data_IF_789946897131
#
_entry.id   IF_789946897131
#
_cell.length_a   1.000
_cell.length_b   1.000
_cell.length_c   1.000
_cell.angle_alpha   90.00
_cell.angle_beta   90.00
_cell.angle_gamma   90.00
#
_symmetry.space_group_name_H-M   'P 1'
#
loop_
_entity.id
_entity.type
_entity.pdbx_description
1 polymer ?
#
# COMPACT_ATOMS: atom_id res chain seq x y z
N UNK A 1 49.88 25.11 8.09
CA UNK A 1 48.81 23.79 8.22
C UNK A 1 47.38 23.51 7.22
N UNK A 2 48.36 22.98 6.54
CA UNK A 2 47.53 22.70 5.19
C UNK A 2 46.05 21.71 5.08
N UNK A 3 45.35 22.14 4.65
CA UNK A 3 44.14 21.35 4.16
C UNK A 3 44.62 20.59 3.45
N UNK A 4 45.04 19.04 3.27
CA UNK A 4 44.48 18.28 2.38
C UNK A 4 43.52 18.11 1.68
N UNK A 5 42.85 18.54 0.50
CA UNK A 5 41.83 17.68 -0.16
C UNK A 5 41.84 16.71 -0.93
N UNK A 6 40.61 15.71 -0.44
CA UNK A 6 40.35 14.34 -1.41
C UNK A 6 39.41 14.44 -2.57
N UNK A 7 40.73 15.16 -3.50
CA UNK A 7 40.46 15.13 -4.90
C UNK A 7 41.81 14.89 -5.65
N UNK A 8 41.47 13.50 -5.75
CA UNK A 8 42.86 12.72 -6.68
C UNK A 8 43.09 11.64 -6.60
N UNK A 9 42.33 10.79 -7.21
CA UNK A 9 42.99 9.09 -7.21
C UNK A 9 41.80 9.02 -8.31
N UNK A 10 42.01 8.82 -9.82
CA UNK A 10 41.40 7.75 -10.78
C UNK A 10 42.03 7.93 -11.87
N UNK A 11 43.23 7.82 -12.58
CA UNK A 11 43.15 8.06 -13.31
C UNK A 11 44.36 6.72 -13.56
N UNK A 12 44.53 5.73 -14.24
CA UNK A 12 45.28 5.09 -15.12
C UNK A 12 45.52 3.62 -15.46
N UNK A 13 44.71 3.48 -16.60
CA UNK A 13 45.57 2.33 -17.32
C UNK A 13 45.52 0.97 -16.96
N UNK A 14 44.51 -0.03 -18.04
CA UNK A 14 45.08 -1.82 -17.96
C UNK A 14 44.59 -2.40 -19.07
N UNK A 15 43.96 -1.91 -20.42
CA UNK A 15 43.58 -2.62 -21.91
C UNK A 15 44.55 -3.70 -21.44
N UNK A 16 43.81 -5.25 -21.07
CA UNK A 16 44.23 -6.60 -21.37
C UNK A 16 42.84 -7.01 -21.75
N UNK A 17 42.95 -7.48 -23.30
CA UNK A 17 41.95 -8.76 -24.13
C UNK A 17 42.41 -10.20 -23.68
N UNK A 18 40.79 -10.99 -22.64
CA UNK A 18 40.79 -11.81 -22.80
C UNK A 18 39.28 -12.68 -24.09
N UNK A 19 39.90 -13.03 -25.03
CA UNK A 19 39.25 -13.41 -25.51
C UNK A 19 37.80 -14.87 -25.11
N UNK A 20 36.78 -15.20 -25.24
CA UNK A 20 36.26 -16.22 -25.45
C UNK A 20 36.25 -17.44 -24.25
N UNK A 21 34.98 -17.71 -23.56
CA UNK A 21 34.17 -19.15 -23.77
C UNK A 21 32.99 -18.93 -23.77
N UNK A 22 32.25 -19.09 -24.66
CA UNK A 22 30.50 -18.71 -24.45
C UNK A 22 30.07 -20.42 -24.02
N UNK A 23 29.95 -20.32 -22.88
CA UNK A 23 29.40 -21.36 -22.29
C UNK A 23 27.74 -21.23 -21.94
N UNK A 24 26.79 -21.39 -22.99
CA UNK A 24 25.56 -21.74 -22.98
C UNK A 24 24.97 -22.40 -21.74
N UNK A 25 24.17 -21.83 -20.74
CA UNK A 25 23.39 -21.99 -19.53
C UNK A 25 22.59 -21.53 -19.77
N UNK A 26 22.22 -22.35 -20.78
CA UNK A 26 20.01 -21.97 -20.91
C UNK A 26 19.32 -22.34 -19.20
N UNK A 27 19.45 -21.21 -18.58
CA UNK A 27 18.56 -21.51 -17.90
C UNK A 27 17.34 -21.79 -18.11
N UNK A 28 16.43 -22.69 -18.22
CA UNK A 28 15.32 -23.27 -18.17
C UNK A 28 14.47 -22.46 -17.28
N UNK A 29 14.18 -21.48 -17.76
CA UNK A 29 12.99 -20.56 -16.24
C UNK A 29 11.60 -21.43 -17.14
N UNK A 30 11.62 -22.70 -16.19
CA UNK A 30 10.23 -22.83 -16.08
C UNK A 30 9.40 -22.16 -15.68
N UNK A 31 8.55 -21.45 -16.29
CA UNK A 31 7.07 -20.74 -15.56
C UNK A 31 7.39 -21.88 -14.94
N UNK A 32 6.76 -21.62 -13.79
CA UNK A 32 5.63 -22.39 -12.52
C UNK A 32 4.33 -22.28 -13.16
N UNK A 33 3.76 -22.54 -14.37
CA UNK A 33 2.47 -22.86 -14.59
C UNK A 33 1.34 -22.75 -12.95
N UNK A 34 1.61 -22.05 -12.43
CA UNK A 34 0.41 -21.80 -11.33
C UNK A 34 -0.80 -23.30 -11.68
N UNK A 35 -1.06 -23.83 -11.39
CA UNK A 35 -2.52 -24.97 -11.49
C UNK A 35 -3.41 -23.31 -10.63
N UNK A 36 -4.36 -23.38 -12.02
CA UNK A 36 -5.47 -22.33 -12.11
C UNK A 36 -6.53 -23.08 -11.06
N UNK A 37 -5.76 -23.11 -9.63
CA UNK A 37 -6.85 -23.17 -8.68
C UNK A 37 -7.16 -21.47 -8.70
N UNK A 38 -7.91 -21.15 -9.17
CA UNK A 38 -8.64 -19.55 -8.98
C UNK A 38 -10.31 -20.58 -7.86
N UNK A 39 -9.57 -20.42 -6.77
CA UNK A 39 -11.01 -20.76 -5.84
C UNK A 39 -11.95 -19.46 -5.95
N UNK A 40 -12.75 -19.72 -6.85
CA UNK A 40 -14.00 -18.77 -7.62
C UNK A 40 -14.70 -18.82 -5.48
N UNK A 41 -14.06 -17.98 -4.75
CA UNK A 41 -15.46 -17.82 -4.17
C UNK A 41 -16.75 -17.32 -4.73
N UNK A 42 -17.43 -17.84 -4.69
CA UNK A 42 -18.76 -17.66 -5.34
C UNK A 42 -19.51 -16.62 -4.28
N UNK A 43 -18.70 -15.27 -4.34
CA UNK A 43 -19.55 -14.42 -3.29
C UNK A 43 -20.28 -13.47 -4.54
N UNK A 44 -21.52 -13.84 -5.01
CA UNK A 44 -22.66 -12.70 -5.32
C UNK A 44 -22.79 -12.04 -4.08
N UNK A 45 -22.62 -10.47 -4.66
CA UNK A 45 -23.22 -9.44 -3.36
C UNK A 45 -21.74 -9.16 -2.82
N UNK A 46 -20.48 -9.55 -3.19
CA UNK A 46 -19.13 -9.30 -2.89
C UNK A 46 -17.91 -8.68 -3.76
N UNK A 47 -17.07 -8.26 -3.49
CA UNK A 47 -15.96 -7.97 -4.29
C UNK A 47 -14.82 -9.29 -4.56
N UNK A 48 -15.17 -9.33 -5.90
CA UNK A 48 -14.04 -10.39 -6.72
C UNK A 48 -12.47 -9.59 -7.19
N UNK A 49 -11.60 -10.89 -7.50
CA UNK A 49 -10.94 -10.59 -8.43
C UNK A 49 -10.76 -12.16 -8.91
N UNK A 50 -10.39 -11.22 -10.47
CA UNK A 50 -11.03 -12.35 -11.59
C UNK A 50 -10.00 -11.84 -12.73
N UNK A 51 -9.57 -13.24 -13.75
CA UNK A 51 -8.29 -12.53 -15.05
C UNK A 51 -9.38 -12.89 -16.04
N UNK A 52 -9.77 -11.81 -17.16
CA UNK A 52 -10.42 -11.68 -18.30
C UNK A 52 -9.57 -11.20 -19.16
N UNK A 53 -9.75 -12.08 -20.37
CA UNK A 53 -8.90 -11.52 -21.55
C UNK A 53 -7.43 -10.79 -21.20
N UNK A 54 -6.85 -12.07 -20.89
CA UNK A 54 -5.07 -11.67 -20.24
C UNK A 54 -5.29 -10.93 -19.06
N UNK A 55 -6.01 -9.91 -18.86
CA UNK A 55 -5.98 -8.92 -17.78
C UNK A 55 -6.44 -9.19 -16.41
N UNK A 56 -6.19 -9.14 -14.90
CA UNK A 56 -6.54 -9.38 -13.76
C UNK A 56 -7.66 -8.12 -13.61
N UNK A 57 -8.75 -8.22 -12.97
CA UNK A 57 -9.66 -7.31 -12.52
C UNK A 57 -10.16 -7.54 -10.95
N UNK A 58 -10.64 -6.41 -10.58
CA UNK A 58 -11.35 -6.63 -9.59
C UNK A 58 -12.99 -6.44 -9.96
N UNK A 59 -13.46 -7.47 -9.23
CA UNK A 59 -15.71 -7.39 -10.15
C UNK A 59 -15.92 -7.22 -8.80
N UNK A 60 -17.06 -5.90 -8.96
CA UNK A 60 -18.22 -5.15 -8.02
C UNK A 60 -19.23 -6.37 -7.54
N UNK A 61 -20.03 -6.26 -6.04
CA UNK A 61 -20.96 -7.53 -5.94
C UNK A 61 -22.06 -7.33 -6.89
N UNK A 62 -21.78 -6.65 -7.96
CA UNK A 62 -22.65 -6.18 -8.99
C UNK A 62 -22.46 -7.36 -10.39
N UNK A 63 -20.92 -7.40 -10.48
CA UNK A 63 -20.36 -8.12 -11.60
C UNK A 63 -20.03 -7.24 -12.42
N UNK A 64 -19.86 -6.25 -12.50
CA UNK A 64 -19.16 -5.09 -13.29
C UNK A 64 -17.23 -4.97 -12.69
N UNK A 65 -16.76 -4.92 -14.06
CA UNK A 65 -15.61 -4.65 -14.27
C UNK A 65 -14.77 -3.09 -13.30
N UNK A 66 -14.14 -3.00 -12.26
CA UNK A 66 -13.54 -2.48 -11.48
C UNK A 66 -11.66 -2.10 -10.94
N UNK A 67 -11.56 -0.95 -11.21
CA UNK A 67 -10.11 -0.72 -11.25
C UNK A 67 -10.17 0.08 -10.06
N UNK A 68 -10.04 -0.28 -8.88
CA UNK A 68 -9.04 0.59 -7.54
C UNK A 68 -8.45 1.80 -7.86
N UNK A 69 -9.20 3.01 -7.62
CA UNK A 69 -8.99 4.52 -7.65
C UNK A 69 -9.32 5.15 -6.16
N UNK A 70 -8.05 4.65 -5.68
CA UNK A 70 -8.73 4.70 -4.08
C UNK A 70 -8.02 6.50 -3.42
N UNK A 71 -7.70 6.83 -2.51
CA UNK A 71 -7.61 8.03 -2.00
C UNK A 71 -7.01 7.29 0.02
N UNK A 72 -5.85 7.11 -0.08
CA UNK A 72 -5.37 7.10 1.00
C UNK A 72 -5.81 8.45 2.39
N UNK A 73 -5.61 8.08 3.76
CA UNK A 73 -5.37 8.88 4.39
C UNK A 73 -6.25 10.09 4.78
N UNK A 74 -7.61 10.04 5.26
CA UNK A 74 -8.64 10.22 5.58
C UNK A 74 -9.06 10.51 7.21
N UNK A 75 -9.13 11.71 7.18
CA UNK A 75 -8.68 12.26 8.88
C UNK A 75 -9.01 13.58 9.08
N UNK A 76 -9.57 13.38 10.24
CA UNK A 76 -10.57 14.72 10.47
C UNK A 76 -9.56 15.82 11.27
N UNK A 77 -8.62 15.24 11.88
CA UNK A 77 -8.10 15.58 13.23
C UNK A 77 -7.60 16.90 13.06
N UNK A 78 -7.06 17.23 12.38
CA UNK A 78 -6.83 18.72 11.44
C UNK A 78 -7.76 19.34 11.83
N UNK A 79 -9.08 19.31 11.33
CA UNK A 79 -10.12 20.27 12.05
C UNK A 79 -10.81 20.42 13.39
N UNK A 80 -10.00 19.23 14.35
CA UNK A 80 -10.31 19.79 15.72
C UNK A 80 -8.63 20.25 16.48
N UNK A 81 -8.04 20.35 15.74
CA UNK A 81 -6.74 21.40 16.48
C UNK A 81 -7.56 22.46 16.30
N UNK A 82 -6.76 23.15 17.92
CA UNK A 82 -7.60 24.47 18.31
C UNK A 82 -7.65 25.59 17.53
N UNK A 83 -6.64 25.88 16.65
CA UNK A 83 -6.97 26.96 15.73
C UNK A 83 -8.50 26.85 14.33
N UNK A 84 -8.61 25.17 14.22
CA UNK A 84 -9.19 24.69 13.23
C UNK A 84 -10.46 24.75 13.72
N UNK A 85 -10.92 24.43 15.04
CA UNK A 85 -12.31 24.28 16.11
C UNK A 85 -13.27 24.52 15.58
N UNK A 86 -12.79 25.74 14.69
CA UNK A 86 -14.29 26.48 14.91
C UNK A 86 -14.94 26.09 13.43
N UNK A 87 -14.16 26.07 12.30
CA UNK A 87 -14.57 24.98 10.95
C UNK A 87 -15.06 23.75 10.99
N UNK A 88 -14.73 23.14 11.91
CA UNK A 88 -15.30 21.43 12.41
C UNK A 88 -16.91 21.97 13.10
N UNK A 89 -17.03 23.02 14.09
CA UNK A 89 -18.31 23.64 14.30
C UNK A 89 -18.96 23.70 13.30
N UNK A 90 -18.60 25.21 13.08
CA UNK A 90 -19.01 25.73 11.94
C UNK A 90 -19.67 25.16 10.54
N UNK A 91 -19.28 24.40 9.99
CA UNK A 91 -19.50 23.67 8.81
C UNK A 91 -19.80 22.02 9.00
N UNK A 92 -19.81 21.44 10.24
CA UNK A 92 -19.60 20.08 10.17
C UNK A 92 -20.59 19.66 11.48
N UNK A 93 -21.10 20.95 12.43
CA UNK A 93 -21.84 20.69 13.72
C UNK A 93 -21.37 19.77 14.54
N UNK A 94 -19.64 19.74 14.39
CA UNK A 94 -19.26 18.49 15.82
C UNK A 94 -19.10 17.12 15.19
N UNK A 95 -19.91 17.34 14.23
CA UNK A 95 -20.55 15.66 13.39
C UNK A 95 -19.55 15.12 12.64
N UNK A 96 -18.68 13.55 12.70
CA UNK A 96 -18.08 13.11 12.37
C UNK A 96 -19.23 12.31 10.58
N UNK A 97 -20.34 11.96 10.79
CA UNK A 97 -21.27 11.87 10.22
C UNK A 97 -21.26 12.67 9.05
N UNK A 98 -21.84 13.84 9.23
CA UNK A 98 -21.70 15.10 8.34
C UNK A 98 -20.28 15.18 7.45
N UNK A 99 -19.26 15.12 8.16
CA UNK A 99 -18.00 15.21 7.40
C UNK A 99 -17.51 14.44 6.36
N UNK A 100 -18.00 12.59 6.94
CA UNK A 100 -17.85 11.86 6.03
C UNK A 100 -18.52 11.60 4.86
N UNK A 101 -20.10 12.25 5.06
CA UNK A 101 -20.75 12.77 4.06
C UNK A 101 -20.33 13.68 2.70
N UNK A 102 -19.62 14.52 3.16
CA UNK A 102 -18.83 15.58 2.26
C UNK A 102 -17.35 14.80 1.96
N UNK A 103 -17.03 13.93 2.53
CA UNK A 103 -16.12 13.35 1.86
C UNK A 103 -16.35 12.09 0.83
N UNK A 104 -17.18 11.91 1.24
CA UNK A 104 -17.59 10.69 -0.04
C UNK A 104 -18.09 11.59 -1.20
N UNK A 105 -19.17 12.85 -0.92
CA UNK A 105 -19.50 13.70 -2.24
C UNK A 105 -18.09 14.52 -3.30
N UNK A 106 -17.41 14.74 -2.28
CA UNK A 106 -16.07 15.44 -2.71
C UNK A 106 -15.37 14.03 -3.46
N UNK A 107 -14.69 13.28 -3.02
CA UNK A 107 -14.31 12.05 -3.71
C UNK A 107 -14.78 11.54 -4.76
N UNK A 108 -16.18 11.23 -4.79
CA UNK A 108 -16.94 11.14 -6.00
C UNK A 108 -16.83 12.14 -7.11
N UNK A 109 -17.15 13.73 -6.51
CA UNK A 109 -17.16 14.75 -7.75
C UNK A 109 -15.51 14.50 -8.34
N UNK A 110 -14.73 13.95 -7.78
CA UNK A 110 -13.18 13.92 -8.25
C UNK A 110 -12.85 12.54 -8.78
N UNK A 111 -14.05 12.12 -9.10
CA UNK A 111 -13.15 10.44 -9.88
C UNK A 111 -12.92 9.25 -9.07
N UNK A 112 -12.36 9.69 -7.51
CA UNK A 112 -12.65 8.12 -6.80
C UNK A 112 -13.60 7.41 -6.29
N UNK A 113 -13.12 6.54 -6.32
CA UNK A 113 -14.15 5.15 -6.16
C UNK A 113 -13.88 4.41 -5.26
N UNK A 114 -12.81 4.69 -4.33
CA UNK A 114 -12.34 3.93 -3.01
C UNK A 114 -11.72 4.72 -2.13
N UNK A 115 -11.79 4.02 -0.59
CA UNK A 115 -11.39 4.49 0.15
C UNK A 115 -10.32 3.75 0.83
N UNK A 116 -9.05 3.87 0.54
CA UNK A 116 -8.02 2.95 1.27
C UNK A 116 -7.62 2.99 2.14
N UNK A 117 -6.58 3.22 2.62
CA UNK A 117 -5.69 3.28 4.13
C UNK A 117 -6.27 4.48 4.92
N UNK A 118 -7.40 4.58 5.44
CA UNK A 118 -7.53 5.77 6.38
C UNK A 118 -7.05 6.39 7.14
N UNK A 119 -6.18 5.50 7.79
CA UNK A 119 -4.75 6.24 9.13
C UNK A 119 -3.99 7.51 8.64
N UNK A 120 -4.18 7.84 9.39
CA UNK A 120 -3.02 9.18 8.94
C UNK A 120 -1.63 9.24 10.31
N UNK A 121 -0.97 9.96 9.41
CA UNK A 121 0.12 10.38 10.39
C UNK A 121 0.20 11.00 11.35
N UNK A 122 0.10 10.50 12.48
CA UNK A 122 0.21 12.11 13.26
C UNK A 122 1.02 12.66 14.22
N UNK A 123 2.17 11.60 14.02
CA UNK A 123 3.56 12.14 14.89
C UNK A 123 4.40 11.07 13.80
N UNK A 124 5.95 12.21 14.02
CA UNK A 124 6.87 11.32 13.17
C UNK A 124 8.03 11.72 14.10
N UNK A 125 8.43 11.36 15.46
CA UNK A 125 9.28 11.81 15.63
C UNK A 125 9.92 10.30 16.45
N UNK A 126 11.33 10.41 15.86
CA UNK A 126 12.20 8.76 16.16
C UNK A 126 11.32 7.68 17.07
N UNK A 127 10.93 7.98 17.97
CA UNK A 127 10.43 6.94 18.76
C UNK A 127 9.00 7.49 19.48
N UNK A 128 8.44 7.63 18.66
CA UNK A 128 6.93 8.12 18.75
C UNK A 128 6.36 8.48 17.21
N UNK A 129 6.59 7.42 16.68
CA UNK A 129 5.67 7.40 15.11
C UNK A 129 4.37 7.08 15.58
N UNK A 130 3.48 7.55 14.98
CA UNK A 130 1.73 7.45 15.76
C UNK A 130 1.03 7.45 14.34
N UNK A 131 0.27 6.91 13.72
CA UNK A 131 -0.95 7.05 12.61
C UNK A 131 -2.28 7.04 14.11
N UNK A 132 -2.98 7.49 13.23
CA UNK A 132 -4.37 7.58 13.79
C UNK A 132 -5.37 6.47 13.76
N UNK A 133 -6.30 6.41 14.04
CA UNK A 133 -7.32 5.14 14.15
C UNK A 133 -7.89 5.00 12.89
N UNK A 134 -8.29 3.26 12.84
CA UNK A 134 -9.01 3.30 11.94
C UNK A 134 -10.35 3.92 11.90
N UNK A 135 -11.16 3.87 10.74
CA UNK A 135 -12.72 3.97 11.14
C UNK A 135 -13.22 3.09 11.75
N UNK A 136 -14.73 3.43 12.58
CA UNK A 136 -15.31 2.67 12.79
C UNK A 136 -16.53 1.84 12.21
N UNK A 137 -17.02 0.89 12.09
CA UNK A 137 -17.82 -0.04 11.56
C UNK A 137 -18.91 1.21 10.91
N UNK A 138 -19.57 2.37 12.09
CA UNK A 138 -20.53 2.86 11.56
C UNK A 138 -19.65 4.03 10.86
N UNK A 139 -18.92 4.22 10.72
CA UNK A 139 -18.18 5.33 10.12
C UNK A 139 -18.31 4.85 8.92
N UNK A 140 -17.69 3.90 8.50
CA UNK A 140 -17.65 3.15 6.70
C UNK A 140 -19.50 3.04 6.46
N UNK A 141 -20.39 3.25 7.35
CA UNK A 141 -21.45 3.12 6.41
C UNK A 141 -21.88 4.39 6.75
N UNK A 142 -21.66 5.68 6.73
CA UNK A 142 -21.78 6.96 7.40
C UNK A 142 -20.90 7.60 5.77
N UNK A 143 -19.76 6.78 5.50
CA UNK A 143 -19.25 7.39 4.25
C UNK A 143 -19.47 6.53 3.07
N UNK A 144 -20.36 5.53 3.08
CA UNK A 144 -21.30 4.94 1.64
C UNK A 144 -20.55 5.08 0.63
N UNK A 145 -18.87 4.35 0.53
CA UNK A 145 -18.30 4.15 -0.44
C UNK A 145 -17.71 3.16 -0.66
N UNK A 146 -17.06 1.72 -1.49
CA UNK A 146 -16.13 1.09 -1.41
C UNK A 146 -14.84 1.48 -0.74
N UNK A 147 -14.44 0.35 0.11
CA UNK A 147 -13.41 0.94 0.93
C UNK A 147 -12.53 -0.73 1.21
N UNK A 148 -10.71 0.14 1.69
CA UNK A 148 -9.91 -1.09 2.14
C UNK A 148 -10.06 -1.06 3.76
N UNK A 149 -9.90 -2.45 4.89
CA UNK A 149 -9.26 -2.08 6.58
C UNK A 149 -8.67 -2.60 6.42
N UNK A 150 -7.86 -1.95 7.32
CA UNK A 150 -6.21 -2.17 7.87
C UNK A 150 -6.78 -3.32 9.45
N UNK A 151 -6.30 -4.52 9.85
CA UNK A 151 -6.15 -5.21 10.58
C UNK A 151 -4.82 -5.29 11.17
N UNK A 152 -4.53 -4.90 12.05
CA UNK A 152 -3.38 -4.07 13.32
C UNK A 152 -2.56 -5.85 14.08
N UNK A 153 -2.44 -6.56 12.81
CA UNK A 153 -1.70 -8.17 13.17
C UNK A 153 -0.56 -8.10 13.52
N UNK A 154 0.08 -7.15 13.23
CA UNK A 154 1.69 -6.56 13.64
C UNK A 154 2.19 -5.75 13.32
N UNK A 155 3.19 -5.01 14.01
CA UNK A 155 3.79 -3.30 13.97
C UNK A 155 5.02 -3.39 13.63
N UNK A 156 5.59 -3.75 12.57
CA UNK A 156 6.75 -4.03 12.20
C UNK A 156 7.62 -3.18 11.16
N UNK A 157 7.02 -1.91 10.92
CA UNK A 157 7.52 -0.92 9.54
C UNK A 157 8.78 -0.92 9.87
N UNK A 158 9.25 -0.85 8.79
CA UNK A 158 10.82 -0.02 7.87
C UNK A 158 11.22 1.02 8.98
N UNK A 159 10.36 2.21 8.65
CA UNK A 159 10.60 3.47 8.91
C UNK A 159 10.67 3.46 10.30
N UNK A 160 10.05 2.52 11.52
CA UNK A 160 10.51 2.58 12.94
C UNK A 160 11.81 2.33 13.44
N UNK A 161 11.95 3.37 14.39
CA UNK A 161 13.29 2.80 15.12
C UNK A 161 13.11 1.69 16.39
N UNK A 162 11.72 1.44 16.33
CA UNK A 162 11.07 0.67 17.19
C UNK A 162 10.15 -0.49 17.05
N UNK A 163 10.35 -1.35 16.34
CA UNK A 163 9.17 -2.48 15.56
C UNK A 163 8.46 -3.59 16.41
N UNK A 164 7.59 -3.39 16.75
CA UNK A 164 6.86 -4.81 17.54
C UNK A 164 6.85 -6.13 16.71
N UNK A 165 7.98 -7.21 16.54
CA UNK A 165 7.72 -8.26 16.04
C UNK A 165 7.44 -9.21 16.94
N UNK A 166 6.23 -9.94 16.50
CA UNK A 166 5.90 -11.28 17.86
C UNK A 166 6.91 -12.39 17.44
N UNK A 167 6.81 -13.22 18.01
CA UNK A 167 7.16 -14.66 17.77
C UNK A 167 5.95 -15.37 16.76
N UNK A 168 5.67 -15.75 15.63
CA UNK A 168 4.84 -16.25 14.84
C UNK A 168 4.84 -17.40 15.10
N UNK A 169 5.53 -17.45 15.80
CA UNK A 169 4.91 -19.81 16.09
C UNK A 169 4.59 -19.67 17.91
N UNK A 170 4.32 -18.11 18.63
CA UNK A 170 3.68 -18.41 19.49
C UNK A 170 2.23 -18.76 19.58
N UNK A 171 1.52 -19.41 21.16
CA UNK A 171 0.01 -19.29 21.02
C UNK A 171 -0.10 -18.17 21.19
N UNK A 172 0.40 -17.30 21.81
CA UNK A 172 0.00 -15.34 21.92
C UNK A 172 -0.18 -14.57 20.78
N UNK A 173 0.37 -14.92 19.30
CA UNK A 173 0.68 -14.34 18.31
C UNK A 173 -0.60 -15.17 17.58
N UNK A 174 -1.02 -16.76 18.11
CA UNK A 174 -2.20 -16.99 17.03
C UNK A 174 -3.38 -16.60 18.23
N UNK A 175 -3.22 -16.11 19.40
CA UNK A 175 -4.81 -15.70 20.05
C UNK A 175 -5.02 -14.03 20.04
N UNK A 176 -3.77 -13.43 19.79
CA UNK A 176 -3.68 -11.86 19.04
C UNK A 176 -4.77 -11.75 17.19
N UNK A 177 -4.30 -12.42 16.89
CA UNK A 177 -4.54 -12.69 15.57
C UNK A 177 -6.33 -13.10 15.53
N UNK A 178 -6.42 -14.28 15.98
CA UNK A 178 -8.20 -14.12 16.36
C UNK A 178 -8.97 -13.44 17.25
N UNK A 179 -7.78 -12.72 17.76
CA UNK A 179 -9.07 -11.28 18.41
C UNK A 179 -9.01 -10.19 17.53
N UNK A 180 -8.14 -9.86 16.62
CA UNK A 180 -8.00 -9.14 16.05
C UNK A 180 -9.45 -9.28 14.98
N UNK A 181 -9.25 -10.71 14.58
CA UNK A 181 -10.24 -10.98 13.23
C UNK A 181 -11.42 -10.91 13.95
N UNK A 182 -11.52 -11.29 15.14
CA UNK A 182 -13.16 -11.30 15.67
C UNK A 182 -13.59 -10.06 15.53
N UNK A 183 -12.77 -9.62 16.00
CA UNK A 183 -13.51 -7.72 16.33
C UNK A 183 -13.68 -6.82 15.34
N UNK A 184 -12.85 -7.39 14.39
CA UNK A 184 -12.83 -6.26 12.89
C UNK A 184 -13.63 -7.79 11.72
N UNK A 185 -13.04 -8.02 11.52
CA UNK A 185 -13.96 -9.20 10.50
C UNK A 185 -15.27 -9.43 10.61
N UNK A 186 -15.23 -9.86 12.20
CA UNK A 186 -16.84 -10.27 12.39
C UNK A 186 -17.83 -9.24 12.47
N UNK A 187 -17.77 -8.23 12.02
CA UNK A 187 -18.71 -6.89 12.14
C UNK A 187 -18.62 -6.58 10.74
N UNK A 188 -17.64 -6.55 9.46
CA UNK A 188 -17.30 -6.10 8.53
C UNK A 188 -17.73 -7.18 7.32
N UNK A 189 -18.04 -8.68 7.92
CA UNK A 189 -18.05 -9.94 7.21
C UNK A 189 -19.01 -9.74 5.95
N UNK A 190 -20.73 -8.93 6.15
CA UNK A 190 -21.33 -8.99 5.46
C UNK A 190 -21.89 -7.62 5.03
N UNK A 191 -20.34 -6.97 5.07
CA UNK A 191 -20.71 -5.25 3.88
C UNK A 191 -19.94 -5.58 2.35
N UNK A 192 -20.82 -5.40 1.92
CA UNK A 192 -20.57 -4.71 0.28
C UNK A 192 -19.85 -4.32 0.23
N UNK A 193 -19.59 -3.35 0.82
CA UNK A 193 -18.77 -2.07 0.70
C UNK A 193 -16.97 -2.40 0.85
N UNK A 194 -16.90 -3.62 1.97
CA UNK A 194 -15.42 -3.30 1.85
C UNK A 194 -14.94 -4.59 0.74
N UNK A 195 -13.78 -3.96 0.04
CA UNK A 195 -13.07 -4.52 -0.89
C UNK A 195 -11.92 -5.69 -0.25
N UNK A 196 -11.56 -5.77 0.95
CA UNK A 196 -10.49 -6.38 1.79
C UNK A 196 -9.82 -5.59 2.50
N UNK A 197 -8.83 -6.96 3.15
CA UNK A 197 -7.96 -6.46 4.36
C UNK A 197 -6.54 -6.56 3.83
N UNK A 198 -5.61 -5.10 4.35
CA UNK A 198 -4.24 -5.05 4.81
C UNK A 198 -4.38 -5.25 5.95
N UNK A 199 -3.00 -5.86 6.19
CA UNK A 199 -2.27 -6.05 7.33
C UNK A 199 -1.28 -4.51 8.01
N UNK A 200 0.05 -5.19 7.00
CA UNK A 200 1.17 -4.20 8.18
C UNK A 200 1.51 -3.22 7.12
N UNK A 201 1.73 -2.10 7.00
CA UNK A 201 2.48 -1.28 6.37
C UNK A 201 3.94 -1.27 6.13
N UNK A 202 4.55 -1.40 4.73
CA UNK A 202 6.17 -1.14 5.01
C UNK A 202 6.59 -2.32 5.68
N UNK A 203 6.52 -3.77 5.88
CA UNK A 203 6.67 -4.51 6.72
C UNK A 203 8.31 -4.99 6.38
N UNK A 204 8.87 -4.91 7.57
CA UNK A 204 10.46 -4.97 7.80
C UNK A 204 10.80 -6.98 8.16
N UNK A 205 10.86 -6.80 6.72
CA UNK A 205 11.14 -8.90 6.40
C UNK A 205 12.85 -8.93 6.51
N UNK A 206 13.69 -8.33 6.08
CA UNK A 206 15.06 -8.13 6.38
C UNK A 206 15.49 -6.79 6.80
N UNK A 207 16.57 -6.87 7.73
CA UNK A 207 17.02 -5.45 8.51
C UNK A 207 18.16 -5.04 7.36
N UNK A 208 17.70 -3.29 7.08
CA UNK A 208 17.89 -2.66 6.30
C UNK A 208 18.87 -1.52 6.67
N UNK A 209 18.32 -0.72 7.99
CA UNK A 209 19.01 0.20 8.77
C UNK A 209 20.13 -0.34 9.81
N UNK A 210 21.48 -0.26 9.78
CA UNK A 210 22.53 -0.39 10.77
C UNK A 210 22.33 0.32 11.93
N UNK A 211 21.03 1.27 12.16
CA UNK A 211 20.56 2.10 13.45
C UNK A 211 19.05 1.60 14.22
N UNK A 212 18.94 0.45 13.37
CA UNK A 212 17.76 0.09 13.83
C UNK A 212 18.41 -0.63 15.04
N UNK A 213 17.47 -0.71 16.22
CA UNK A 213 18.08 -1.49 17.28
C UNK A 213 17.55 -2.88 17.52
N UNK A 214 16.21 -2.83 16.70
CA UNK A 214 15.84 -3.88 16.83
C UNK A 214 16.07 -5.40 16.82
N UNK A 215 15.92 -6.19 17.45
CA UNK A 215 16.25 -7.20 17.87
C UNK A 215 15.08 -8.75 17.63
N UNK A 216 14.18 -8.35 17.28
CA UNK A 216 13.55 -9.50 17.28
C UNK A 216 13.77 -10.39 15.97
N UNK A 217 13.16 -11.66 15.70
CA UNK A 217 12.75 -12.54 15.26
C UNK A 217 12.75 -12.05 13.36
N UNK A 218 13.33 -11.12 13.17
CA UNK A 218 12.84 -10.66 12.00
C UNK A 218 14.65 -11.66 11.62
N UNK A 219 14.38 -11.76 9.93
CA UNK A 219 15.97 -12.64 9.48
C UNK A 219 16.94 -11.84 9.47
N UNK A 220 17.58 -12.23 9.65
CA UNK A 220 19.51 -12.03 9.26
C UNK A 220 19.46 -11.71 7.96
N UNK A 221 20.12 -10.76 7.32
CA UNK A 221 20.28 -10.94 5.53
C UNK A 221 21.41 -11.52 5.68
N UNK A 222 22.57 -12.01 6.27
CA UNK A 222 23.38 -12.65 6.19
C UNK A 222 22.98 -14.18 5.94
N UNK A 223 22.20 -14.69 6.63
CA UNK A 223 21.07 -16.16 6.26
C UNK A 223 20.88 -16.03 4.92
N UNK A 224 20.35 -15.33 4.34
CA UNK A 224 19.72 -15.18 2.79
C UNK A 224 20.78 -15.48 1.63
N UNK A 225 22.24 -15.78 2.24
CA UNK A 225 23.36 -16.12 1.29
C UNK A 225 23.20 -17.48 0.70
N UNK A 226 22.79 -18.34 2.16
CA UNK A 226 22.66 -19.74 2.29
C UNK A 226 20.59 -20.58 1.51
N UNK A 227 20.72 -21.81 1.07
CA UNK A 227 19.78 -22.09 0.48
C UNK A 227 18.65 -22.87 2.10
N UNK A 228 19.99 -23.07 3.13
CA UNK A 228 18.63 -23.28 4.25
C UNK A 228 17.99 -21.80 4.92
N UNK A 229 18.84 -20.88 5.05
CA UNK A 229 18.30 -19.72 5.43
C UNK A 229 16.97 -19.02 4.49
N UNK A 230 16.87 -19.23 3.11
CA UNK A 230 16.09 -19.17 2.82
C UNK A 230 14.89 -20.08 3.05
N UNK A 231 15.21 -21.51 2.90
CA UNK A 231 14.15 -22.27 3.20
C UNK A 231 13.34 -21.87 5.04
N UNK A 232 14.07 -21.34 5.66
CA UNK A 232 13.49 -20.57 7.24
C UNK A 232 13.01 -19.49 6.77
N UNK A 233 13.36 -17.94 6.07
CA UNK A 233 12.40 -17.41 5.39
C UNK A 233 11.21 -17.92 5.32
N UNK A 234 11.15 -18.84 4.19
CA UNK A 234 10.02 -19.08 3.96
C UNK A 234 9.03 -20.11 4.62
N UNK A 235 9.49 -20.53 5.62
CA UNK A 235 8.76 -21.34 6.78
C UNK A 235 8.41 -19.90 7.65
N UNK A 236 8.88 -19.21 7.89
CA UNK A 236 8.76 -18.28 8.82
C UNK A 236 7.47 -17.17 8.60
N UNK A 237 7.66 -16.87 7.04
CA UNK A 237 6.15 -15.94 6.43
C UNK A 237 5.64 -16.88 5.72
N UNK A 238 5.67 -18.07 5.73
CA UNK A 238 4.31 -19.04 5.90
C UNK A 238 3.73 -19.17 6.95
N UNK A 239 3.53 -19.70 7.92
CA UNK A 239 3.61 -19.42 9.05
C UNK A 239 2.73 -17.63 9.40
N UNK A 240 3.64 -16.70 9.36
CA UNK A 240 2.66 -16.02 9.49
C UNK A 240 1.23 -15.26 8.62
N UNK A 241 1.42 -16.13 7.21
CA UNK A 241 0.17 -15.52 6.46
C UNK A 241 -0.58 -16.48 6.75
N UNK A 242 -0.55 -18.28 7.26
CA UNK A 242 -0.93 -18.65 7.42
C UNK A 242 -1.86 -18.16 8.45
N UNK A 243 -1.34 -17.87 9.57
CA UNK A 243 -2.11 -17.53 10.94
C UNK A 243 -3.15 -16.68 10.96
N UNK A 244 -2.58 -15.36 10.03
CA UNK A 244 -3.38 -13.99 9.47
C UNK A 244 -4.72 -14.35 8.87
N UNK A 245 -4.30 -15.73 7.82
CA UNK A 245 -5.19 -15.94 6.63
C UNK A 245 -6.43 -16.73 7.34
N UNK A 246 -6.02 -17.77 8.33
CA UNK A 246 -7.09 -18.44 9.23
C UNK A 246 -7.74 -18.13 9.94
N UNK A 247 -7.14 -17.09 10.62
CA UNK A 247 -7.51 -15.94 11.92
C UNK A 247 -9.26 -15.43 11.10
N UNK A 248 -8.37 -14.57 9.64
CA UNK A 248 -9.61 -13.56 8.75
C UNK A 248 -10.87 -14.76 8.14
N UNK A 249 -10.52 -15.99 7.88
CA UNK A 249 -11.17 -16.95 7.07
C UNK A 249 -12.06 -17.29 8.31
N UNK A 250 -12.15 -17.29 9.57
CA UNK A 250 -12.73 -17.83 10.44
C UNK A 250 -14.29 -16.96 11.00
N UNK A 251 -14.02 -15.90 10.45
CA UNK A 251 -15.20 -14.68 10.86
C UNK A 251 -15.46 -14.19 9.57
N UNK A 252 -14.76 -14.23 8.50
CA UNK A 252 -15.39 -13.62 7.16
C UNK A 252 -14.43 -14.57 5.89
N UNK A 253 -15.20 -14.79 5.71
CA UNK A 253 -15.32 -15.78 3.91
C UNK A 253 -15.81 -14.92 2.63
N UNK A 254 -16.03 -13.48 2.61
CA UNK A 254 -16.60 -13.22 1.74
C UNK A 254 -15.44 -12.33 1.17
N UNK A 255 -14.28 -11.24 1.65
CA UNK A 255 -14.07 -10.55 1.20
C UNK A 255 -12.48 -10.74 1.09
N UNK A 256 -11.60 -9.75 0.32
CA UNK A 256 -10.56 -10.23 -0.33
C UNK A 256 -9.72 -9.51 0.69
N UNK A 257 -8.17 -10.68 0.51
CA UNK A 257 -7.00 -10.71 1.79
C UNK A 257 -6.28 -10.00 0.74
N UNK A 258 -5.63 -8.53 1.37
CA UNK A 258 -4.34 -7.46 0.36
C UNK A 258 -3.58 -8.44 1.19
N UNK A 259 -2.73 -8.69 2.11
CA UNK A 259 -1.77 -9.19 2.99
C UNK A 259 -0.98 -7.98 3.33
N UNK A 260 -0.05 -8.36 3.16
CA UNK A 260 1.09 -6.41 3.67
C UNK A 260 1.16 -5.76 2.67
N UNK A 261 1.13 -4.71 2.80
CA UNK A 261 1.71 -3.32 2.08
C UNK A 261 3.19 -3.06 1.82
N UNK A 262 3.96 -3.86 0.70
CA UNK A 262 5.32 -4.07 0.48
C UNK A 262 5.64 -3.04 -0.37
N UNK A 263 6.87 -2.59 0.26
CA UNK A 263 7.92 -1.18 -0.33
C UNK A 263 8.02 -1.72 -1.24
N UNK A 264 7.73 -1.63 -2.38
CA UNK A 264 8.55 -2.27 -4.19
C UNK A 264 10.00 -2.05 -4.02
N UNK A 265 10.49 -1.07 -3.82
CA UNK A 265 11.85 -0.72 -3.51
C UNK A 265 12.67 -1.12 -2.75
N UNK A 266 12.24 -1.70 -1.60
CA UNK A 266 13.30 -2.24 -0.81
C UNK A 266 13.55 -3.41 -0.83
N UNK A 267 14.14 -3.56 -0.42
CA UNK A 267 15.07 -5.36 0.22
C UNK A 267 13.73 -6.64 0.59
N UNK A 268 12.67 -6.83 -0.67
CA UNK A 268 12.13 -7.52 -0.26
C UNK A 268 12.20 -9.01 -1.07
N UNK A 269 12.80 -9.85 -0.24
CA UNK A 269 13.18 -11.30 -0.42
C UNK A 269 11.66 -11.97 -0.95
N UNK A 270 12.11 -12.85 -2.01
CA UNK A 270 11.27 -13.42 -3.11
C UNK A 270 10.29 -14.51 -2.25
N UNK A 271 11.17 -15.17 -1.27
CA UNK A 271 10.66 -15.76 -0.48
C UNK A 271 9.35 -15.43 0.53
N UNK A 272 9.49 -14.23 0.81
CA UNK A 272 8.21 -13.98 1.83
C UNK A 272 7.04 -13.84 0.21
N UNK A 273 7.15 -13.13 -0.21
CA UNK A 273 5.97 -12.87 -1.42
C UNK A 273 5.31 -14.11 -1.75
N UNK A 274 6.47 -14.98 -2.35
CA UNK A 274 6.01 -16.49 -2.90
C UNK A 274 4.98 -17.33 -1.33
N UNK A 275 5.88 -17.07 0.09
CA UNK A 275 4.79 -17.81 0.70
C UNK A 275 3.65 -17.08 0.81
N UNK A 276 3.22 -15.65 0.84
CA UNK A 276 1.86 -15.36 1.09
C UNK A 276 1.13 -15.30 -0.26
N UNK A 277 1.43 -15.72 -1.55
CA UNK A 277 0.41 -15.85 -2.70
C UNK A 277 -0.75 -17.02 -2.31
N UNK A 278 -0.83 -17.91 -1.70
CA UNK A 278 -1.70 -18.75 -1.98
C UNK A 278 -2.47 -18.77 -0.47
N UNK A 279 -2.11 -17.34 0.14
CA UNK A 279 -2.94 -16.97 1.70
C UNK A 279 -3.86 -15.30 0.95
N UNK A 280 -3.35 -15.03 -0.13
CA UNK A 280 -3.66 -13.75 -0.40
C UNK A 280 -4.22 -13.73 -1.57
N UNK A 281 -5.17 -12.66 -1.73
CA UNK A 281 -5.85 -12.83 -3.35
C UNK A 281 -4.90 -11.86 -4.17
N UNK A 282 -4.75 -10.82 -3.61
CA UNK A 282 -4.18 -9.54 -3.77
C UNK A 282 -2.92 -9.33 -3.68
N UNK A 283 -1.46 -9.19 -4.40
CA UNK A 283 -0.36 -8.46 -3.56
C UNK A 283 -0.82 -6.93 -3.69
N UNK A 284 -0.38 -6.20 -2.59
CA UNK A 284 -0.17 -5.06 -2.19
C UNK A 284 1.14 -4.05 -1.92
N UNK A 285 1.33 -3.32 -3.16
CA UNK A 285 2.40 -3.00 -2.56
C UNK A 285 2.47 -0.93 -2.53
N UNK A 286 3.62 -0.39 -2.06
CA UNK A 286 3.61 0.83 -2.18
C UNK A 286 4.76 1.38 -2.51
N UNK A 287 5.15 2.10 -3.77
CA UNK A 287 5.99 2.71 -4.64
C UNK A 287 5.95 3.86 -4.69
N UNK A 288 6.94 4.57 -3.80
CA UNK A 288 7.10 6.27 -3.89
C UNK A 288 8.34 6.56 -5.03
N UNK A 289 7.97 7.49 -6.06
CA UNK A 289 9.33 7.67 -7.15
C UNK A 289 8.52 8.12 -7.98
N UNK A 290 9.52 8.62 -9.13
CA UNK A 290 8.99 8.88 -10.81
C UNK A 290 8.41 7.30 -11.24
N UNK A 291 7.65 8.23 -12.53
CA UNK A 291 6.87 6.95 -13.13
C UNK A 291 7.69 6.07 -13.80
N UNK A 292 8.96 6.04 -14.33
CA UNK A 292 9.94 5.30 -14.62
C UNK A 292 10.05 3.89 -13.09
N UNK A 293 10.39 4.06 -12.07
CA UNK A 293 10.36 3.62 -11.33
C UNK A 293 9.49 2.75 -10.70
N UNK A 294 8.04 3.44 -10.98
CA UNK A 294 7.03 2.78 -10.64
C UNK A 294 6.53 1.28 -11.51
N UNK A 295 6.99 1.98 -12.77
CA UNK A 295 6.55 0.98 -13.82
C UNK A 295 7.97 -0.25 -14.09
N UNK A 296 9.27 0.18 -13.69
CA UNK A 296 10.18 -0.81 -13.02
C UNK A 296 9.77 -2.01 -12.12
N UNK A 297 9.76 -1.09 -10.66
CA UNK A 297 9.78 -1.91 -9.39
C UNK A 297 8.44 -2.87 -9.07
N UNK A 298 7.07 -1.83 -9.18
CA UNK A 298 5.88 -2.46 -9.20
C UNK A 298 5.48 -3.91 -10.30
N UNK A 299 6.03 -3.22 -11.45
CA UNK A 299 6.38 -4.39 -13.12
C UNK A 299 7.11 -5.79 -12.82
N UNK A 300 8.08 -5.07 -11.87
CA UNK A 300 9.19 -6.33 -11.87
C UNK A 300 7.96 -7.68 -10.61
N UNK A 301 7.71 -6.87 -9.74
CA UNK A 301 6.91 -7.79 -8.72
C UNK A 301 5.45 -8.30 -9.76
N UNK A 302 5.08 -7.87 -10.60
CA UNK A 302 3.95 -8.15 -11.06
C UNK A 302 4.07 -9.16 -12.20
N UNK A 303 5.31 -9.26 -12.93
CA UNK A 303 5.88 -9.78 -13.75
C UNK A 303 6.46 -11.47 -13.36
N UNK A 304 6.71 -11.49 -12.14
CA UNK A 304 7.28 -12.37 -11.65
C UNK A 304 6.38 -13.42 -10.90
N UNK A 305 5.46 -12.76 -10.28
CA UNK A 305 4.21 -13.41 -9.76
C UNK A 305 2.85 -14.11 -10.33
N UNK A 306 2.75 -12.91 -11.88
CA UNK A 306 1.27 -12.83 -12.72
C UNK A 306 0.37 -13.30 -11.51
N UNK A 307 -0.10 -12.54 -10.25
CA UNK A 307 -1.22 -12.41 -9.66
C UNK A 307 -1.53 -10.57 -9.89
N UNK A 308 -2.54 -10.81 -9.30
CA UNK A 308 -3.10 -9.33 -9.16
C UNK A 308 -2.53 -8.38 -8.41
N UNK A 309 -1.97 -7.59 -8.82
CA UNK A 309 -1.40 -6.62 -7.86
C UNK A 309 -1.98 -4.88 -7.47
N UNK A 310 -1.79 -4.65 -6.69
CA UNK A 310 -2.77 -3.17 -6.30
C UNK A 310 -1.35 -2.02 -5.87
N UNK A 311 -1.24 -0.81 -6.06
CA UNK A 311 -0.02 -0.08 -5.68
C UNK A 311 -1.19 0.72 -4.77
N UNK A 312 -1.22 0.40 -3.29
CA UNK A 312 -1.69 0.64 -2.58
C UNK A 312 -1.07 2.00 -1.72
N UNK A 313 -0.38 2.48 -2.38
CA UNK A 313 0.02 3.93 -1.86
C UNK A 313 1.44 4.44 -2.71
N UNK A 314 1.13 5.24 -2.91
CA UNK A 314 2.11 5.75 -4.20
C UNK A 314 1.74 8.04 -3.67
N UNK A 315 2.78 8.54 -3.52
CA UNK A 315 2.96 9.94 -3.88
C UNK A 315 3.40 10.37 -5.07
N UNK A 316 2.54 11.11 -5.95
CA UNK A 316 3.15 12.20 -6.98
C UNK A 316 3.23 13.90 -6.65
N UNK A 317 4.12 13.45 -6.55
CA UNK A 317 4.81 15.36 -5.96
C UNK A 317 4.73 15.61 -7.58
N UNK A 318 4.78 17.58 -7.35
CA UNK A 318 5.28 17.92 -8.53
C UNK A 318 6.99 18.20 -8.53
N UNK A 319 7.86 18.26 -9.64
CA UNK A 319 9.17 18.45 -9.34
C UNK A 319 9.78 19.43 -8.56
N UNK A 320 8.84 20.29 -8.35
CA UNK A 320 10.03 21.34 -7.57
C UNK A 320 9.35 21.41 -6.07
N UNK A 321 10.21 21.24 -5.30
CA UNK A 321 10.28 21.17 -3.71
C UNK A 321 11.46 22.25 -3.48
N UNK A 322 10.60 23.28 -2.81
CA UNK A 322 12.14 24.45 -1.55
C UNK A 322 11.88 23.27 -0.59
N UNK A 323 12.89 22.73 -0.09
CA UNK A 323 13.36 22.65 1.18
C UNK A 323 13.26 23.32 1.95
N UNK A 324 13.68 24.74 1.52
CA UNK A 324 13.87 25.39 2.58
C UNK A 324 12.33 26.09 2.89
N UNK A 325 11.44 25.84 2.77
CA UNK A 325 10.02 26.20 3.55
C UNK A 325 9.44 25.21 3.70
N UNK A 326 9.35 25.07 5.44
CA UNK A 326 8.69 24.74 6.18
C UNK A 326 7.26 24.79 6.04
N UNK A 327 6.37 25.94 5.36
CA UNK A 327 5.42 25.92 5.18
C UNK A 327 4.77 25.58 4.16
N UNK A 328 5.63 25.37 2.90
CA UNK A 328 5.30 24.82 1.40
C UNK A 328 3.89 23.67 1.82
N UNK A 329 2.88 24.23 1.48
CA UNK A 329 1.84 23.19 1.05
C UNK A 329 1.87 22.35 -0.40
N UNK A 330 2.42 21.33 -0.05
CA UNK A 330 2.64 20.17 -1.24
C UNK A 330 1.21 19.68 -1.51
N UNK A 331 1.31 20.45 -3.02
CA UNK A 331 -0.06 19.67 -4.15
C UNK A 331 0.28 18.33 -4.85
N UNK A 332 -0.37 16.69 -4.37
CA UNK A 332 -0.11 16.44 -5.44
C UNK A 332 -0.18 16.57 -7.26
N UNK A 333 1.25 16.33 -7.86
CA UNK A 333 0.81 16.83 -9.34
C UNK A 333 0.14 16.02 -9.95
N UNK A 334 -0.98 16.44 -10.57
CA UNK A 334 -2.24 15.83 -11.65
C UNK A 334 -1.53 15.15 -12.87
N UNK A 335 -0.12 15.91 -13.37
CA UNK A 335 0.06 15.54 -14.42
C UNK A 335 1.52 13.88 -14.36
N UNK A 336 1.99 14.44 -13.53
CA UNK A 336 2.97 12.98 -12.93
C UNK A 336 1.60 12.10 -12.58
N UNK A 337 0.31 12.55 -11.93
CA UNK A 337 -0.75 11.04 -11.90
C UNK A 337 -1.34 10.81 -13.16
N UNK A 338 -1.44 11.13 -13.94
CA UNK A 338 -1.66 11.13 -15.19
C UNK A 338 -0.84 9.58 -15.66
N UNK A 339 0.62 10.16 -15.73
CA UNK A 339 1.69 9.45 -16.40
C UNK A 339 1.65 7.93 -15.73
N UNK A 340 1.22 8.19 -13.83
CA UNK A 340 1.36 6.95 -13.46
C UNK A 340 0.29 5.84 -13.74
N UNK A 341 -0.87 6.45 -13.71
CA UNK A 341 -2.15 6.29 -14.09
C UNK A 341 -2.03 5.40 -15.34
N UNK A 342 -1.89 5.66 -16.14
CA UNK A 342 -1.40 5.67 -18.21
C UNK A 342 -0.59 4.19 -17.70
N UNK A 343 0.42 4.12 -17.20
CA UNK A 343 1.41 3.17 -16.69
C UNK A 343 0.82 1.96 -16.04
N UNK A 344 -0.08 1.80 -14.61
CA UNK A 344 -1.01 0.60 -14.33
C UNK A 344 -1.95 0.69 -15.18
N UNK A 345 -2.75 1.25 -15.69
CA UNK A 345 -3.64 0.61 -16.81
C UNK A 345 -2.95 0.17 -17.96
N UNK A 346 -1.92 0.46 -18.69
CA UNK A 346 -0.93 -0.92 -19.49
C UNK A 346 -0.30 -2.06 -18.79
N UNK A 347 -0.28 -2.57 -17.49
CA UNK A 347 0.45 -3.45 -16.75
C UNK A 347 -0.84 -4.35 -16.38
N UNK A 348 -1.32 -5.60 -17.11
CA UNK A 348 -2.24 -6.65 -17.28
C UNK A 348 -2.21 -7.12 -15.79
N UNK A 349 -1.63 -7.16 -14.63
CA UNK A 349 -1.82 -7.68 -13.53
C UNK A 349 -2.03 -6.50 -12.43
N UNK A 350 -2.23 -5.02 -12.31
CA UNK A 350 -2.45 -3.91 -12.03
C UNK A 350 -4.20 -3.96 -12.04
N UNK A 351 -4.69 -3.92 -10.54
CA UNK A 351 -6.31 -3.84 -10.13
C UNK A 351 -6.39 -2.55 -9.93
N UNK A 352 -5.33 -1.48 -8.97
CA UNK A 352 -5.51 -0.41 -8.54
C UNK A 352 -4.64 0.47 -8.05
N UNK A 353 -4.66 1.88 -7.82
CA UNK A 353 -3.95 2.73 -7.65
C UNK A 353 -5.01 3.14 -6.20
N UNK A 354 -4.07 3.69 -5.18
CA UNK A 354 -4.66 4.33 -3.94
C UNK A 354 -3.36 5.59 -4.04
N UNK A 355 -3.89 6.53 -3.95
CA UNK A 355 -3.32 7.79 -3.92
C UNK A 355 -2.66 8.63 -2.30
N UNK A 356 -1.37 8.21 -2.01
CA UNK A 356 -0.66 8.73 -1.15
C UNK A 356 -0.88 10.59 -0.87
N UNK A 357 -1.97 11.04 -0.78
CA UNK A 357 -1.94 12.39 -1.09
C UNK A 357 -2.77 13.21 0.04
N UNK A 358 -3.66 12.53 1.25
CA UNK A 358 -4.46 12.74 1.95
C UNK A 358 -5.74 13.46 1.48
N UNK A 359 -6.78 13.39 2.41
CA UNK A 359 -7.74 14.31 2.08
C UNK A 359 -7.53 15.63 2.50
N UNK A 360 -7.34 15.69 3.83
CA UNK A 360 -6.84 17.12 4.42
C UNK A 360 -5.35 16.79 4.84
N UNK A 361 -4.81 17.76 4.71
CA UNK A 361 -3.21 18.54 4.93
C UNK A 361 -3.27 18.58 6.38
N UNK A 362 -2.31 18.23 7.53
CA UNK A 362 -1.80 18.20 8.64
C UNK A 362 -0.29 18.86 8.87
N UNK A 363 -0.43 19.04 10.14
CA UNK A 363 1.16 19.58 10.74
C UNK A 363 2.33 18.39 10.23
N UNK A 364 2.25 17.28 10.18
CA UNK A 364 3.04 16.30 9.81
C UNK A 364 2.87 16.04 8.60
N UNK A 365 1.98 15.49 7.69
CA UNK A 365 1.55 15.44 6.26
C UNK A 365 1.26 16.77 5.63
N UNK A 366 2.20 17.86 4.89
CA UNK A 366 1.65 18.79 4.67
C UNK A 366 1.10 18.88 3.04
N UNK A 367 1.04 17.50 2.83
CA UNK A 367 0.64 17.54 1.20
C UNK A 367 -0.85 16.37 1.57
N UNK A 368 -2.26 17.26 0.74
CA UNK A 368 -3.42 16.91 0.58
C UNK A 368 -4.45 17.77 -0.23
N UNK A 369 -5.37 17.13 -0.49
CA UNK A 369 -6.13 17.50 -1.46
C UNK A 369 -7.23 18.84 -0.89
N UNK A 370 -7.17 19.31 0.27
CA UNK A 370 -7.55 20.31 0.95
C UNK A 370 -6.53 20.46 2.11
N UNK A 371 -6.12 21.87 2.26
CA UNK A 371 -5.61 22.77 3.49
C UNK A 371 -6.07 22.34 4.89
N UNK A 372 -5.09 22.57 5.49
CA UNK A 372 -5.83 22.23 6.91
C UNK A 372 -6.49 23.70 7.83
N UNK A 373 -6.99 24.07 6.31
CA UNK A 373 -8.27 24.94 6.99
C UNK A 373 -9.76 24.57 6.19
N UNK A 374 -9.10 23.56 5.53
CA UNK A 374 -10.59 22.60 4.85
C UNK A 374 -11.09 23.58 3.32
N UNK A 375 -10.04 23.87 2.51
CA UNK A 375 -10.34 24.75 1.36
C UNK A 375 -9.20 23.36 0.19
N UNK A 376 -10.42 23.63 -0.61
CA UNK A 376 -9.89 22.84 -2.37
C UNK A 376 -9.01 23.43 -3.03
N UNK A 377 -8.40 23.43 -3.43
CA UNK A 377 -7.03 23.57 -4.59
C UNK A 377 -7.77 22.78 -5.63
N UNK A 378 -8.60 24.20 -6.56
CA UNK A 378 -9.44 23.62 -7.65
C UNK A 378 -8.79 23.13 -8.85
N UNK A 379 -7.89 23.83 -9.01
CA UNK A 379 -6.98 23.19 -10.15
C UNK A 379 -6.51 22.07 -10.17
N UNK A 380 -5.99 21.50 -9.32
CA UNK A 380 -5.29 20.43 -9.04
C UNK A 380 -6.38 19.12 -8.45
N UNK A 381 -7.51 19.31 -7.93
CA UNK A 381 -8.53 18.71 -8.15
C UNK A 381 -9.34 18.73 -9.74
N UNK A 382 -9.47 19.36 -10.70
CA UNK A 382 -9.60 19.38 -11.64
C UNK A 382 -9.04 18.37 -12.51
N UNK A 383 -7.92 18.46 -12.05
CA UNK A 383 -6.66 17.37 -12.90
C UNK A 383 -6.63 15.84 -12.26
N UNK A 384 -6.85 15.88 -11.07
CA UNK A 384 -6.97 14.46 -11.02
C UNK A 384 -8.42 13.80 -11.34
N UNK A 385 -9.66 14.65 -11.26
CA UNK A 385 -10.97 14.24 -11.73
C UNK A 385 -10.52 14.09 -13.17
N UNK A 386 -10.03 14.49 -14.05
CA UNK A 386 -9.73 14.54 -15.36
C UNK A 386 -9.32 12.92 -15.94
N UNK A 387 -8.28 12.96 -14.91
CA UNK A 387 -7.61 10.97 -15.10
C UNK A 387 -8.71 10.59 -14.62
N UNK A 388 -8.89 10.44 -13.52
CA UNK A 388 -10.01 9.46 -13.04
C UNK A 388 -11.14 9.38 -13.82
N UNK A 389 -12.03 10.53 -14.33
CA UNK A 389 -13.22 9.67 -15.58
C UNK A 389 -12.48 9.19 -16.74
N UNK A 390 -11.04 9.59 -16.89
CA UNK A 390 -10.59 8.71 -18.62
C UNK A 390 -10.37 7.25 -17.97
N UNK A 391 -9.77 6.89 -16.83
CA UNK A 391 -9.86 5.41 -16.21
C UNK A 391 -11.19 4.76 -15.86
N UNK A 392 -12.42 5.39 -15.57
CA UNK A 392 -13.71 4.99 -15.17
C UNK A 392 -14.35 4.75 -16.46
N UNK A 393 -13.85 5.42 -17.82
CA UNK A 393 -14.23 5.56 -19.21
C UNK A 393 -13.85 3.95 -19.51
N UNK A 394 -12.28 3.79 -19.47
CA UNK A 394 -11.60 2.71 -20.48
C UNK A 394 -12.49 1.49 -19.31
N UNK A 395 -12.61 1.26 -18.00
CA UNK A 395 -13.24 0.33 -17.67
C UNK A 395 -14.45 -0.18 -18.26
N UNK A 396 -15.13 0.72 -18.79
CA UNK A 396 -16.57 -0.01 -19.27
C UNK A 396 -16.04 -0.32 -20.77
N UNK A 397 -14.85 0.07 -21.50
CA UNK A 397 -14.70 -0.57 -23.12
C UNK A 397 -14.16 -1.45 -22.76
#
# INVERSE_FOLDING_TARGET
METLSRRNLLRHTGALTAAALVGQLLHSSKSIAAADQTTQVNSKGFFTVTKRDGRWWLITPEGERFFSIGLNHIDSATLRYRENAHIWHDKYGNSMERWLAKVRDDLGSWGFNTVGWVQEVVTREALNHRHSRNFTFEEYQWLDMPYCHMLPFVDFHQWEVETKNPDFYSKGFEQWCDYVARAHCGRLANDPKLIGYFYCDCPTWVHIRRDNAWKGPLFDPAKLKSQAGRKELTRLAGRYYKVTHDAIRRYDKNHLIFGDRYEAKAPLPEEVVRAAIPLVDILSFQCFGRVEVVDEKLGYWARLTDRPVLLADSSVRAKAHDPGDPNEHRHPDPDAYGEVMRVLRDMPQCVGFHLCGAYLSNRVRRSGLRSEQDQVDAEAIDGFARVNRQMTRWMRE
#
